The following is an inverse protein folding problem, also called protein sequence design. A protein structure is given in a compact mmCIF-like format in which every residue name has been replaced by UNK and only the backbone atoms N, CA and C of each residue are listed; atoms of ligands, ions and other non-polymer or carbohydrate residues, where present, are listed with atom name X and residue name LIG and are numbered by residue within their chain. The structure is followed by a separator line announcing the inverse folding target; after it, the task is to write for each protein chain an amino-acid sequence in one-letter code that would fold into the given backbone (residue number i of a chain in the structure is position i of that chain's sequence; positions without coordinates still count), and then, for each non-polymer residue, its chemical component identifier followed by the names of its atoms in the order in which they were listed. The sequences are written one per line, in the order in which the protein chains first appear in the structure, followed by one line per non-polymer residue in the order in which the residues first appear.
data_IF_697135278215
#
_entry.id   IF_697135278215
#
_cell.length_a   1.000
_cell.length_b   1.000
_cell.length_c   1.000
_cell.angle_alpha   90.00
_cell.angle_beta   90.00
_cell.angle_gamma   90.00
#
_symmetry.space_group_name_H-M   'P 1'
#
loop_
_entity.id
_entity.type
_entity.pdbx_description
1 polymer ?
#
# COMPACT_ATOMS: atom_id res chain seq x y z
N UNK A 1 10.15 33.91 7.81
CA UNK A 1 10.29 32.35 7.37
C UNK A 1 8.58 32.18 6.90
N UNK A 2 7.67 31.98 7.77
CA UNK A 2 6.02 31.75 7.50
C UNK A 2 6.34 32.77 6.15
N UNK A 3 5.90 34.37 6.87
CA UNK A 3 5.49 35.23 5.91
C UNK A 3 6.06 35.20 4.34
N UNK A 4 7.53 34.85 4.30
CA UNK A 4 8.52 34.67 3.03
C UNK A 4 7.60 33.45 2.42
N UNK A 5 7.49 32.10 2.88
CA UNK A 5 6.53 31.03 2.25
C UNK A 5 5.29 31.10 1.81
N UNK A 6 4.44 32.31 2.66
CA UNK A 6 3.40 32.76 2.29
C UNK A 6 3.12 33.65 0.78
N UNK A 7 4.57 34.60 0.81
CA UNK A 7 4.69 35.44 -0.20
C UNK A 7 5.38 34.48 -1.74
N UNK A 8 5.77 33.62 -1.58
CA UNK A 8 6.31 32.81 -1.97
C UNK A 8 5.14 32.09 -2.68
N UNK A 9 3.91 31.22 -1.88
CA UNK A 9 2.72 30.88 -2.73
C UNK A 9 2.07 32.35 -3.38
N UNK A 10 1.73 33.10 -3.07
CA UNK A 10 1.37 34.47 -3.59
C UNK A 10 1.71 34.92 -5.17
N UNK A 11 2.98 34.23 -5.31
CA UNK A 11 3.72 34.38 -6.57
C UNK A 11 3.53 33.71 -7.57
N UNK A 12 2.74 33.02 -7.59
CA UNK A 12 2.22 31.98 -8.39
C UNK A 12 0.75 32.31 -9.15
N UNK A 13 -0.06 33.18 -7.95
CA UNK A 13 -1.56 33.61 -8.50
C UNK A 13 -1.73 34.23 -9.92
N UNK A 14 -0.60 34.73 -10.20
CA UNK A 14 -0.24 35.84 -11.53
C UNK A 14 0.21 35.02 -12.59
N UNK A 15 0.50 34.05 -12.85
CA UNK A 15 1.69 33.31 -13.47
C UNK A 15 0.79 32.06 -14.49
N UNK A 16 1.19 31.66 -15.38
CA UNK A 16 0.89 30.33 -16.44
C UNK A 16 1.28 29.58 -15.30
N UNK A 17 0.36 28.32 -14.92
CA UNK A 17 0.56 27.47 -13.77
C UNK A 17 1.16 26.16 -14.49
N UNK A 18 2.30 25.94 -14.51
CA UNK A 18 2.82 24.34 -14.10
C UNK A 18 2.59 23.61 -13.11
N UNK A 19 3.42 22.04 -14.21
CA UNK A 19 3.40 20.93 -12.82
C UNK A 19 4.66 21.02 -12.41
N UNK A 20 5.53 22.06 -11.97
CA UNK A 20 6.62 22.21 -11.09
C UNK A 20 6.15 23.05 -10.60
N UNK A 21 5.32 24.32 -10.34
CA UNK A 21 4.64 25.13 -9.95
C UNK A 21 3.69 24.11 -8.70
N UNK A 22 3.03 23.17 -9.13
CA UNK A 22 2.11 22.44 -8.32
C UNK A 22 3.08 21.92 -7.29
N UNK A 23 4.08 21.27 -7.37
CA UNK A 23 4.83 20.64 -6.47
C UNK A 23 5.57 21.20 -5.83
N UNK A 24 5.74 22.79 -6.05
CA UNK A 24 6.41 23.94 -5.20
C UNK A 24 5.12 24.09 -4.14
N UNK A 25 3.91 24.30 -4.59
CA UNK A 25 3.14 24.65 -3.54
C UNK A 25 2.80 23.92 -2.46
N UNK A 26 3.01 22.59 -3.12
CA UNK A 26 2.62 21.15 -2.04
C UNK A 26 3.21 21.08 -1.05
N UNK A 27 4.35 21.54 -1.52
CA UNK A 27 5.90 21.25 -0.49
C UNK A 27 6.03 22.01 1.22
N UNK A 28 5.15 23.58 0.95
CA UNK A 28 5.07 24.57 1.80
C UNK A 28 3.74 23.73 2.93
N UNK A 29 2.94 23.12 2.39
CA UNK A 29 2.35 22.93 3.83
C UNK A 29 3.33 21.63 4.48
N UNK A 30 4.07 21.34 4.25
CA UNK A 30 4.96 20.30 4.69
C UNK A 30 6.79 20.74 5.46
N UNK A 31 7.10 22.17 4.85
CA UNK A 31 7.76 22.95 5.15
C UNK A 31 7.39 23.65 6.50
N UNK A 32 6.43 24.37 6.52
CA UNK A 32 5.35 25.08 7.53
C UNK A 32 5.22 24.60 9.17
N UNK A 33 4.79 23.00 8.70
CA UNK A 33 4.12 22.58 9.90
C UNK A 33 5.30 22.25 10.80
N UNK A 34 6.39 21.21 9.83
CA UNK A 34 7.18 20.70 10.84
C UNK A 34 7.90 22.08 11.53
N UNK A 35 8.32 23.22 10.29
CA UNK A 35 9.13 24.54 11.57
C UNK A 35 7.89 24.89 12.82
N UNK A 36 6.88 24.94 12.65
CA UNK A 36 5.69 25.68 13.67
C UNK A 36 5.96 24.37 14.66
N UNK A 37 6.19 23.22 14.79
CA UNK A 37 6.43 21.97 15.35
C UNK A 37 8.03 22.25 16.14
N UNK A 38 8.85 22.26 15.33
CA UNK A 38 10.03 22.60 15.62
C UNK A 38 9.99 24.26 16.55
N UNK A 39 9.47 25.21 16.58
CA UNK A 39 9.40 26.35 17.04
C UNK A 39 8.68 25.99 18.71
N UNK A 40 7.67 25.02 18.71
CA UNK A 40 7.13 24.87 19.37
C UNK A 40 7.57 24.10 20.82
N UNK A 41 8.89 23.19 20.62
CA UNK A 41 8.76 21.95 21.15
C UNK A 41 10.40 22.77 21.58
N UNK A 42 11.07 23.79 21.15
CA UNK A 42 12.40 24.94 21.64
C UNK A 42 11.51 25.83 22.77
N UNK A 43 10.33 26.47 22.22
CA UNK A 43 9.41 27.50 23.63
C UNK A 43 9.13 26.03 24.47
N UNK A 44 8.92 24.73 24.35
CA UNK A 44 9.16 23.53 25.76
C UNK A 44 10.11 23.40 26.17
N UNK A 45 11.19 24.00 25.89
CA UNK A 45 12.51 24.00 26.31
C UNK A 45 13.18 22.43 25.49
N UNK A 46 12.60 21.99 24.82
CA UNK A 46 13.48 20.29 24.15
C UNK A 46 14.51 20.82 23.34
N UNK A 47 15.84 20.01 23.10
CA UNK A 47 16.22 20.15 21.86
C UNK A 47 16.16 19.22 21.13
N UNK A 48 15.46 20.33 19.83
CA UNK A 48 15.42 20.03 18.84
C UNK A 48 15.84 20.34 17.31
N UNK A 49 16.02 19.55 16.79
CA UNK A 49 16.96 20.04 15.33
C UNK A 49 15.94 19.52 13.98
N UNK A 50 15.35 20.58 13.16
CA UNK A 50 15.19 20.70 11.87
C UNK A 50 16.01 20.33 10.82
N UNK A 51 15.70 19.32 10.14
CA UNK A 51 16.76 18.68 9.39
C UNK A 51 15.91 18.76 8.38
N UNK A 52 16.05 19.56 6.78
CA UNK A 52 15.44 19.90 5.86
C UNK A 52 15.13 18.69 4.66
N UNK A 53 14.30 17.63 4.43
CA UNK A 53 14.31 17.11 3.99
C UNK A 53 14.89 17.23 2.62
N UNK A 54 14.63 18.27 1.89
CA UNK A 54 15.47 18.26 0.70
C UNK A 54 16.94 18.66 0.17
N UNK A 55 17.42 18.24 1.46
CA UNK A 55 18.64 18.38 1.73
C UNK A 55 19.22 16.75 1.62
N UNK A 56 18.82 15.47 1.60
CA UNK A 56 19.04 15.01 1.62
C UNK A 56 17.82 13.67 0.69
N UNK A 57 16.33 13.81 0.92
CA UNK A 57 16.05 12.97 0.34
C UNK A 57 15.79 13.65 -0.82
N UNK A 58 16.06 12.05 -1.80
CA UNK A 58 16.33 12.27 -3.35
C UNK A 58 15.66 10.97 -4.00
N UNK A 59 14.84 11.13 -5.24
CA UNK A 59 14.69 10.24 -6.03
C UNK A 59 15.60 9.88 -7.32
N UNK A 60 15.50 9.14 -7.99
CA UNK A 60 15.98 8.90 -9.19
C UNK A 60 15.63 9.32 -10.46
N UNK A 61 15.81 8.65 -11.71
CA UNK A 61 14.99 9.36 -12.87
C UNK A 61 13.87 8.35 -13.69
N UNK A 62 13.82 7.20 -12.25
CA UNK A 62 13.04 6.63 -12.45
C UNK A 62 11.76 6.28 -11.68
N UNK A 63 11.59 7.43 -10.78
CA UNK A 63 11.34 8.42 -9.31
C UNK A 63 11.45 6.51 -8.48
N UNK A 64 12.50 6.20 -8.34
CA UNK A 64 12.56 5.13 -6.83
C UNK A 64 13.40 5.84 -6.04
N UNK A 65 13.24 5.88 -4.94
CA UNK A 65 14.38 6.51 -4.06
C UNK A 65 15.71 6.38 -4.42
N UNK A 66 16.66 7.20 -4.12
CA UNK A 66 18.08 7.39 -3.92
C UNK A 66 18.63 6.60 -2.79
N UNK A 67 18.68 5.49 -2.13
CA UNK A 67 18.95 5.07 -0.77
C UNK A 67 20.34 5.40 -0.65
N UNK A 68 21.40 5.19 -1.52
CA UNK A 68 22.32 5.62 -1.38
C UNK A 68 22.50 7.43 -1.05
N UNK A 69 22.04 7.95 -1.82
CA UNK A 69 22.30 9.23 -1.64
C UNK A 69 21.48 9.84 -0.24
N UNK A 70 20.42 9.35 0.34
CA UNK A 70 19.47 9.29 1.49
C UNK A 70 20.52 9.20 2.59
N UNK A 71 20.92 7.74 2.58
CA UNK A 71 21.75 7.59 3.86
C UNK A 71 23.47 8.30 3.85
N UNK A 72 23.58 8.93 3.18
CA UNK A 72 24.92 9.10 2.54
C UNK A 72 24.51 10.85 3.82
N UNK A 73 23.99 11.29 3.04
CA UNK A 73 24.03 13.28 3.31
C UNK A 73 22.86 13.11 4.52
N UNK A 74 21.77 12.00 4.87
CA UNK A 74 20.97 12.09 6.36
C UNK A 74 22.58 11.71 7.37
N UNK A 75 23.57 10.95 7.34
CA UNK A 75 24.25 10.64 8.06
C UNK A 75 25.45 11.80 8.21
N UNK A 76 25.67 12.52 7.18
CA UNK A 76 26.18 14.05 7.58
C UNK A 76 25.52 14.64 8.24
N UNK A 77 24.18 15.02 8.05
CA UNK A 77 23.26 15.76 8.77
C UNK A 77 23.01 15.79 10.27
N UNK A 78 23.32 14.22 10.42
CA UNK A 78 22.91 13.93 12.08
C UNK A 78 24.26 13.83 12.51
N UNK A 79 25.23 13.99 12.25
CA UNK A 79 26.69 13.58 12.65
C UNK A 79 27.07 15.61 13.06
N UNK A 80 26.42 16.03 12.24
CA UNK A 80 26.29 17.57 12.70
C UNK A 80 26.07 18.24 13.93
N UNK A 81 24.82 17.29 13.90
CA UNK A 81 23.31 18.00 14.77
C UNK A 81 23.68 16.88 16.07
N UNK A 82 24.59 16.18 16.46
CA UNK A 82 24.56 14.79 17.48
C UNK A 82 24.24 15.07 19.17
N UNK A 83 24.22 15.98 19.15
CA UNK A 83 23.89 16.61 20.53
C UNK A 83 22.10 16.85 20.62
N UNK A 84 21.56 17.04 19.54
CA UNK A 84 20.19 16.79 19.47
C UNK A 84 19.70 15.60 20.23
N UNK A 85 18.68 15.75 21.04
CA UNK A 85 17.37 14.51 21.30
C UNK A 85 16.76 14.32 20.46
N UNK A 86 15.74 15.29 19.51
CA UNK A 86 15.16 15.07 18.67
C UNK A 86 14.63 15.70 17.56
N UNK A 87 15.17 14.79 16.36
CA UNK A 87 15.22 15.57 14.80
C UNK A 87 13.53 15.70 14.17
N UNK A 88 13.44 16.78 14.09
CA UNK A 88 12.24 16.47 12.81
C UNK A 88 12.61 17.05 11.32
N UNK A 89 11.29 16.00 10.69
CA UNK A 89 12.21 16.65 9.10
C UNK A 89 10.72 16.48 8.19
N UNK A 90 10.40 16.86 7.25
CA UNK A 90 9.15 16.76 6.20
C UNK A 90 8.98 15.42 5.98
N UNK A 91 7.88 14.93 5.94
CA UNK A 91 7.77 13.65 4.87
C UNK A 91 7.29 14.15 3.63
N UNK A 92 6.98 13.23 2.91
CA UNK A 92 6.18 13.20 1.62
C UNK A 92 7.25 14.15 0.53
N UNK A 93 8.07 15.04 0.83
CA UNK A 93 8.77 16.07 0.00
C UNK A 93 10.38 15.49 -0.60
N UNK A 94 10.61 15.62 -1.63
CA UNK A 94 12.21 15.72 -1.72
C UNK A 94 12.58 15.90 -2.93
N UNK A 95 13.62 15.84 -3.58
CA UNK A 95 14.53 16.20 -4.76
C UNK A 95 14.11 15.14 -5.98
N UNK A 96 14.00 15.62 -7.20
CA UNK A 96 14.31 14.55 -8.16
C UNK A 96 15.82 14.48 -8.71
N UNK A 97 16.12 13.60 -9.50
CA UNK A 97 17.30 13.62 -10.04
C UNK A 97 18.09 14.34 -10.84
N UNK A 98 17.17 15.61 -11.14
CA UNK A 98 17.80 16.60 -11.47
C UNK A 98 17.93 17.75 -10.89
N UNK A 99 17.81 17.80 -9.30
CA UNK A 99 17.67 18.55 -8.44
C UNK A 99 16.00 19.59 -8.01
N UNK A 100 15.76 19.51 -8.89
CA UNK A 100 14.33 20.36 -8.78
C UNK A 100 13.85 19.51 -7.31
N UNK A 101 12.22 20.73 -6.96
CA UNK A 101 11.37 19.95 -5.84
C UNK A 101 10.59 19.05 -6.83
N UNK A 102 10.26 18.13 -5.48
CA UNK A 102 9.53 16.99 -6.19
C UNK A 102 8.83 16.41 -4.83
N UNK A 103 8.25 15.01 -4.92
CA UNK A 103 7.79 14.05 -3.93
C UNK A 103 7.60 12.48 -4.09
N UNK A 104 7.48 11.78 -3.16
CA UNK A 104 7.33 10.68 -3.15
C UNK A 104 5.85 10.32 -3.21
N UNK A 105 5.10 10.27 -4.00
CA UNK A 105 3.59 9.88 -5.05
C UNK A 105 3.30 8.81 -4.23
N UNK A 106 3.80 7.99 -3.74
CA UNK A 106 3.25 6.92 -3.12
C UNK A 106 3.40 6.91 -1.94
N UNK A 107 2.10 6.37 -0.65
CA UNK A 107 2.80 6.89 0.60
C UNK A 107 3.17 7.42 1.40
N UNK A 108 3.43 8.78 1.11
CA UNK A 108 3.53 9.91 1.46
C UNK A 108 4.29 9.96 2.72
N UNK A 109 3.91 10.51 3.78
CA UNK A 109 5.01 10.46 5.04
C UNK A 109 5.76 9.12 5.62
N UNK A 110 4.53 8.22 5.39
CA UNK A 110 4.90 7.04 6.11
C UNK A 110 6.01 6.28 5.05
N UNK A 111 6.21 6.46 3.71
CA UNK A 111 7.47 6.18 3.11
C UNK A 111 8.70 6.66 3.31
N UNK A 112 8.27 8.53 3.72
CA UNK A 112 9.62 8.75 4.15
C UNK A 112 10.45 8.09 5.50
N UNK A 113 9.28 7.91 6.16
CA UNK A 113 9.46 7.54 7.59
C UNK A 113 10.36 6.04 7.40
N UNK A 114 9.75 5.15 6.58
CA UNK A 114 10.21 4.08 6.50
C UNK A 114 11.89 4.08 5.76
N UNK A 115 11.98 5.31 4.70
CA UNK A 115 12.98 5.45 4.12
C UNK A 115 14.46 5.54 4.99
N UNK A 116 13.90 6.51 5.73
CA UNK A 116 14.70 7.55 6.92
C UNK A 116 15.12 6.37 7.89
N UNK A 117 14.08 5.11 8.41
CA UNK A 117 14.63 4.31 9.10
C UNK A 117 15.28 3.23 8.63
N UNK A 118 15.19 2.79 7.46
CA UNK A 118 16.41 1.82 6.67
C UNK A 118 17.51 2.90 6.58
N UNK A 119 17.55 4.14 6.57
CA UNK A 119 18.77 4.73 6.16
C UNK A 119 19.72 5.46 7.41
N UNK A 120 19.18 5.06 9.01
CA UNK A 120 19.77 5.11 10.24
C UNK A 120 20.01 3.62 10.57
N UNK A 121 19.46 2.66 10.12
CA UNK A 121 19.18 1.38 10.69
C UNK A 121 18.60 2.00 12.54
N UNK A 122 16.85 2.18 12.07
CA UNK A 122 16.46 2.30 13.47
C UNK A 122 16.10 0.96 13.92
N UNK A 123 15.46 1.01 15.21
CA UNK A 123 15.69 -0.18 15.98
C UNK A 123 13.95 -0.51 16.02
N UNK A 124 12.99 0.93 15.14
CA UNK A 124 11.67 0.27 15.05
C UNK A 124 11.31 1.93 14.57
N UNK A 125 10.21 1.71 13.36
CA UNK A 125 9.83 2.65 12.62
C UNK A 125 8.27 2.62 13.34
N UNK A 126 7.80 3.80 13.92
CA UNK A 126 6.36 4.05 14.70
C UNK A 126 5.58 4.80 13.46
N UNK A 127 4.28 4.36 13.02
CA UNK A 127 3.28 5.34 12.15
C UNK A 127 1.96 5.38 13.17
N UNK A 128 2.04 6.83 13.72
CA UNK A 128 1.36 7.23 14.06
C UNK A 128 -0.37 7.50 13.49
N UNK A 129 -1.36 7.07 13.82
CA UNK A 129 -2.42 7.42 13.10
C UNK A 129 -3.72 7.65 14.05
N UNK A 130 -4.69 8.09 13.00
CA UNK A 130 -6.33 7.74 13.85
C UNK A 130 -6.82 6.54 14.30
N UNK A 131 -5.93 5.21 14.17
CA UNK A 131 -6.82 3.60 14.20
C UNK A 131 -5.54 2.88 15.10
N UNK A 132 -6.31 2.17 15.77
CA UNK A 132 -5.47 1.20 16.90
C UNK A 132 -4.73 0.52 16.12
N UNK A 133 -4.58 0.26 14.39
CA UNK A 133 -3.67 -0.61 13.91
C UNK A 133 -4.48 -1.27 12.88
N UNK A 134 -4.16 -2.06 12.05
CA UNK A 134 -4.80 -3.40 11.33
C UNK A 134 -5.91 -3.80 12.03
N UNK A 135 -7.20 -3.52 11.67
CA UNK A 135 -7.88 -4.50 12.26
C UNK A 135 -8.15 -6.00 11.14
N UNK A 136 -8.11 -6.86 11.66
CA UNK A 136 -8.92 -8.26 11.05
C UNK A 136 -10.05 -8.40 9.87
N UNK A 137 -10.96 -7.19 10.13
CA UNK A 137 -12.14 -6.75 8.93
C UNK A 137 -12.36 -5.50 9.56
N UNK A 138 -12.97 -4.88 7.84
CA UNK A 138 -13.40 -3.21 7.96
C UNK A 138 -14.29 -2.94 8.59
N UNK A 139 -14.17 -2.10 10.21
CA UNK A 139 -15.08 -1.50 10.98
C UNK A 139 -16.24 -0.91 10.46
N UNK A 140 -16.12 -0.34 9.30
CA UNK A 140 -17.44 0.33 8.26
C UNK A 140 -18.18 -0.96 8.03
N UNK A 141 -18.14 -2.11 8.12
CA UNK A 141 -18.85 -3.15 7.52
C UNK A 141 -19.23 -3.99 8.06
N UNK A 142 -18.37 -4.37 9.20
CA UNK A 142 -18.43 -5.34 10.18
C UNK A 142 -18.35 -4.82 11.78
N UNK A 143 -18.92 -4.61 12.95
CA UNK A 143 -18.86 -4.38 13.80
C UNK A 143 -18.11 -4.91 14.76
N UNK A 144 -17.70 -6.28 14.52
CA UNK A 144 -16.72 -6.81 15.91
C UNK A 144 -15.91 -7.11 15.53
N UNK A 145 -15.18 -6.09 14.84
CA UNK A 145 -13.35 -6.31 14.50
C UNK A 145 -12.54 -5.88 15.54
N UNK A 146 -11.32 -7.11 15.35
CA UNK A 146 -10.52 -6.44 16.82
C UNK A 146 -8.66 -6.00 15.77
N UNK A 147 -7.91 -5.65 16.63
CA UNK A 147 -7.19 -5.69 16.41
C UNK A 147 -6.24 -6.50 15.75
N UNK A 148 -5.64 -6.53 14.44
CA UNK A 148 -4.72 -7.43 14.54
C UNK A 148 -3.26 -7.28 15.02
N UNK A 149 -2.95 -8.15 16.50
CA UNK A 149 -1.68 -7.63 16.88
C UNK A 149 -0.21 -7.56 15.82
N UNK A 150 -0.14 -8.58 15.66
CA UNK A 150 1.24 -8.83 14.65
C UNK A 150 0.98 -9.35 13.37
N UNK A 151 1.45 -9.04 12.21
CA UNK A 151 1.71 -9.27 10.95
C UNK A 151 3.36 -9.34 10.21
N UNK A 152 3.46 -10.28 9.50
CA UNK A 152 4.15 -10.23 8.77
C UNK A 152 4.70 -9.39 7.72
N UNK A 153 6.28 -8.58 7.44
CA UNK A 153 5.87 -7.99 6.03
C UNK A 153 4.71 -8.41 4.79
N UNK A 154 4.78 -9.42 4.47
CA UNK A 154 4.13 -9.93 3.19
C UNK A 154 2.64 -10.15 3.64
N UNK A 155 2.67 -10.59 4.84
CA UNK A 155 1.01 -10.12 4.71
C UNK A 155 0.30 -8.55 5.00
N UNK A 156 1.10 -8.01 5.86
CA UNK A 156 1.03 -6.11 5.91
C UNK A 156 0.66 -5.37 4.21
N UNK A 157 1.60 -6.37 3.98
CA UNK A 157 1.84 -5.43 1.91
C UNK A 157 0.64 -6.20 1.12
N UNK A 158 -0.10 -7.06 1.63
CA UNK A 158 -1.31 -7.58 1.03
C UNK A 158 -2.47 -6.87 1.90
N UNK A 159 -2.54 -7.09 3.02
CA UNK A 159 -3.35 -6.54 3.58
C UNK A 159 -3.59 -4.20 2.57
N UNK A 160 -2.74 -4.34 2.99
CA UNK A 160 -2.75 -2.56 2.73
C UNK A 160 -2.76 -2.38 1.05
N UNK A 161 -1.99 -3.20 0.04
CA UNK A 161 -2.44 -3.63 -1.67
C UNK A 161 -4.23 -3.98 -1.58
N UNK A 162 -4.80 -5.10 -1.08
CA UNK A 162 -6.09 -5.33 -1.13
C UNK A 162 -7.31 -4.43 -0.59
N UNK A 163 -6.88 -3.35 0.37
CA UNK A 163 -7.88 -2.32 0.93
C UNK A 163 -7.84 -1.87 2.24
N UNK A 164 -7.33 -2.01 3.00
CA UNK A 164 -6.94 -1.96 4.29
C UNK A 164 -5.76 -0.23 4.03
N UNK A 165 -6.66 0.92 3.55
CA UNK A 165 -6.02 2.03 3.77
C UNK A 165 -4.90 2.45 4.65
N UNK A 166 -4.53 1.82 5.34
CA UNK A 166 -3.98 2.24 6.88
C UNK A 166 -2.38 2.65 6.47
N UNK A 167 -1.80 1.88 5.44
CA UNK A 167 -0.32 2.37 4.97
C UNK A 167 0.10 1.47 3.67
N UNK A 168 0.62 2.54 2.96
CA UNK A 168 0.96 2.17 1.24
C UNK A 168 1.91 0.72 1.15
N UNK A 169 1.53 -0.07 0.54
CA UNK A 169 2.67 -1.17 0.35
C UNK A 169 4.24 -0.85 -0.27
N UNK A 170 4.20 0.20 -0.46
CA UNK A 170 5.71 0.54 -0.82
C UNK A 170 6.58 1.09 0.61
N UNK A 171 5.50 1.74 1.53
CA UNK A 171 6.15 2.12 2.98
C UNK A 171 6.63 1.06 3.74
N UNK A 172 6.51 -0.18 3.11
CA UNK A 172 6.87 -1.88 4.14
C UNK A 172 8.13 -2.21 2.96
N UNK A 173 8.77 -2.07 2.17
CA UNK A 173 9.83 -2.25 1.59
C UNK A 173 11.17 -2.41 2.48
N UNK A 174 11.47 -1.05 2.26
CA UNK A 174 12.60 -0.35 2.75
C UNK A 174 13.09 -1.04 4.21
N UNK A 175 11.68 -0.99 5.30
CA UNK A 175 11.83 -1.99 6.49
C UNK A 175 12.09 -3.57 6.44
N UNK A 176 11.40 -3.85 5.42
CA UNK A 176 11.40 -5.36 5.24
C UNK A 176 13.24 -5.27 4.70
N UNK A 177 13.94 -4.53 3.62
CA UNK A 177 14.83 -5.44 3.64
C UNK A 177 15.69 -4.95 4.55
N UNK A 178 15.19 -3.61 5.44
CA UNK A 178 16.36 -4.32 6.72
C UNK A 178 16.34 -5.04 7.62
N UNK A 179 15.22 -5.59 7.81
CA UNK A 179 14.52 -6.07 8.84
C UNK A 179 14.15 -5.27 10.30
N UNK A 180 13.57 -4.38 9.90
CA UNK A 180 13.25 -3.25 10.72
C UNK A 180 11.65 -3.56 11.15
N UNK A 181 11.33 -3.04 12.35
CA UNK A 181 9.98 -3.70 12.81
C UNK A 181 9.41 -2.29 12.38
N UNK A 182 7.69 -2.35 12.15
CA UNK A 182 7.46 -1.38 11.75
C UNK A 182 6.10 -1.34 12.58
N UNK A 183 5.34 -0.32 13.81
CA UNK A 183 4.83 -0.41 14.65
C UNK A 183 3.50 0.52 14.03
N UNK A 184 2.31 -0.01 13.96
CA UNK A 184 0.99 1.08 13.63
C UNK A 184 0.11 1.40 14.98
N UNK A 185 0.18 2.81 15.44
CA UNK A 185 -0.20 3.31 16.30
C UNK A 185 -1.34 4.25 16.68
N UNK A 186 -2.41 4.15 17.46
CA UNK A 186 -2.93 5.64 17.32
C UNK A 186 -2.37 6.38 18.17
N UNK A 187 -2.12 7.76 17.85
CA UNK A 187 -2.04 8.96 18.27
C UNK A 187 -3.55 9.53 19.10
N UNK A 188 -4.63 9.06 18.71
CA UNK A 188 -5.72 9.55 20.06
C UNK A 188 -5.94 8.80 21.61
N UNK A 189 -4.96 7.64 21.28
CA UNK A 189 -5.00 6.27 22.35
C UNK A 189 -3.87 6.26 22.15
N UNK A 190 -2.52 6.91 22.41
CA UNK A 190 -1.23 6.44 22.81
C UNK A 190 -1.08 5.48 23.59
N UNK A 191 -1.88 4.57 24.43
CA UNK A 191 -1.60 3.40 25.49
C UNK A 191 -2.11 2.19 24.39
N UNK A 192 -2.71 2.15 23.87
CA UNK A 192 -2.92 0.62 22.55
C UNK A 192 -1.77 -0.30 22.19
N UNK A 193 -1.55 -0.84 22.34
CA UNK A 193 -0.72 -1.59 21.63
C UNK A 193 -0.55 -1.54 20.18
N UNK A 194 -1.23 -0.99 18.94
CA UNK A 194 -1.38 -1.12 17.80
C UNK A 194 -1.06 -2.57 17.30
N UNK A 195 -0.35 -2.30 15.98
CA UNK A 195 -0.31 -3.60 14.87
C UNK A 195 1.66 -3.38 14.94
N UNK A 196 2.19 -4.63 15.70
CA UNK A 196 3.25 -5.02 14.75
C UNK A 196 3.67 -5.59 13.56
N UNK A 197 4.37 -5.19 12.56
CA UNK A 197 4.54 -5.56 11.77
C UNK A 197 6.65 -5.90 11.55
N UNK A 198 6.69 -7.17 11.37
CA UNK A 198 8.48 -7.65 11.63
C UNK A 198 8.31 -8.99 10.67
N UNK A 199 9.68 -9.37 10.58
CA UNK A 199 9.45 -10.91 9.66
C UNK A 199 8.84 -12.42 10.64
N UNK A 200 8.75 -11.30 12.26
CA UNK A 200 7.87 -13.06 12.28
C UNK A 200 7.01 -13.41 11.97
N UNK A 201 6.20 -14.80 11.89
CA UNK A 201 4.82 -14.98 11.59
C UNK A 201 4.14 -15.95 12.76
N UNK A 202 3.21 -15.66 12.87
CA UNK A 202 2.52 -16.54 14.01
C UNK A 202 1.82 -17.96 12.63
N UNK A 203 1.97 -18.86 13.22
CA UNK A 203 1.89 -19.82 11.92
C UNK A 203 0.59 -20.64 12.44
N UNK A 204 -0.03 -21.12 11.29
CA UNK A 204 -1.63 -21.79 11.02
C UNK A 204 -2.67 -20.64 11.27
N UNK A 205 -2.24 -18.93 10.78
CA UNK A 205 -3.02 -18.22 11.49
C UNK A 205 -3.43 -17.64 10.61
N UNK A 206 -5.37 -17.48 9.92
CA UNK A 206 -6.02 -16.22 9.16
C UNK A 206 -6.23 -15.03 10.27
N UNK A 207 -5.08 -14.31 9.66
CA UNK A 207 -4.99 -12.69 10.22
C UNK A 207 -6.27 -11.53 10.18
N UNK A 208 -6.76 -11.47 8.61
CA UNK A 208 -7.94 -10.37 8.71
C UNK A 208 -8.01 -10.82 7.14
N UNK A 209 -9.16 -10.30 6.87
CA UNK A 209 -9.93 -10.06 5.54
C UNK A 209 -10.35 -8.71 5.21
N UNK A 210 -9.72 -8.04 3.85
CA UNK A 210 -9.71 -6.83 3.03
C UNK A 210 -10.44 -6.84 1.87
N UNK A 211 -11.22 -5.37 1.65
CA UNK A 211 -11.88 -5.85 0.17
C UNK A 211 -11.23 -4.65 -0.46
N UNK A 212 -11.32 -4.70 -1.90
CA UNK A 212 -10.91 -3.95 -3.10
C UNK A 212 -12.03 -3.38 -4.02
N UNK A 213 -12.19 -2.17 -4.28
CA UNK A 213 -13.31 -1.76 -4.71
C UNK A 213 -12.73 -1.46 -6.24
N UNK A 214 -14.11 -1.22 -7.34
CA UNK A 214 -13.75 -1.19 -8.12
C UNK A 214 -12.90 -1.61 -9.17
N UNK A 215 -13.20 -2.77 -9.17
CA UNK A 215 -12.59 -4.19 -10.14
C UNK A 215 -13.37 -4.36 -11.13
N UNK A 216 -12.62 -4.27 -12.08
CA UNK A 216 -13.16 -4.59 -13.76
C UNK A 216 -12.55 -6.48 -13.89
N UNK A 217 -13.30 -7.22 -14.08
CA UNK A 217 -13.34 -8.43 -14.60
C UNK A 217 -13.03 -8.87 -15.97
N UNK A 218 -12.03 -9.66 -16.57
CA UNK A 218 -11.94 -9.91 -18.02
C UNK A 218 -11.52 -10.98 -18.27
N UNK A 219 -12.22 -11.46 -18.74
CA UNK A 219 -12.15 -12.87 -19.05
C UNK A 219 -11.96 -13.25 -20.80
N UNK A 220 -10.45 -13.85 -20.83
CA UNK A 220 -10.55 -13.82 -22.48
C UNK A 220 -10.09 -15.25 -23.16
N UNK A 221 -10.98 -15.65 -23.83
CA UNK A 221 -11.08 -16.91 -24.57
C UNK A 221 -10.26 -16.99 -25.56
N UNK A 222 -9.00 -18.07 -26.09
CA UNK A 222 -8.25 -18.36 -27.28
C UNK A 222 -9.28 -18.22 -28.11
N UNK A 223 -9.24 -18.17 -29.44
CA UNK A 223 -10.11 -18.95 -31.16
C UNK A 223 -9.20 -19.74 -30.99
N UNK A 224 -8.03 -20.91 -30.07
CA UNK A 224 -7.84 -22.11 -30.76
C UNK A 224 -7.05 -22.71 -31.21
N UNK A 225 -6.40 -21.49 -32.09
CA UNK A 225 -5.58 -21.35 -33.25
C UNK A 225 -4.10 -21.07 -32.90
N UNK A 226 -3.93 -20.31 -31.87
CA UNK A 226 -2.62 -19.75 -31.12
C UNK A 226 -2.25 -20.89 -30.18
N UNK A 227 -0.78 -21.26 -30.13
CA UNK A 227 -0.20 -21.74 -28.94
C UNK A 227 -0.78 -20.92 -27.79
N UNK A 228 -0.84 -21.73 -26.25
CA UNK A 228 -1.53 -21.32 -24.93
C UNK A 228 -0.21 -19.73 -24.55
N UNK A 229 1.69 -20.49 -24.83
CA UNK A 229 2.86 -19.51 -24.53
C UNK A 229 2.26 -18.00 -25.21
N UNK A 230 2.23 -18.10 -26.38
CA UNK A 230 2.11 -17.44 -27.15
C UNK A 230 1.16 -16.23 -27.07
N UNK A 231 -0.36 -16.76 -26.57
CA UNK A 231 -1.70 -16.52 -26.15
C UNK A 231 -1.18 -15.46 -25.34
N UNK A 232 -0.77 -16.28 -24.01
CA UNK A 232 -0.70 -15.51 -22.87
C UNK A 232 0.70 -13.81 -22.98
N UNK A 233 1.80 -14.64 -23.84
CA UNK A 233 2.40 -13.20 -24.04
C UNK A 233 1.63 -11.99 -24.93
N UNK A 234 0.95 -12.28 -26.07
CA UNK A 234 0.14 -11.17 -26.41
C UNK A 234 -0.95 -10.56 -25.60
N UNK A 235 -1.35 -11.29 -24.68
CA UNK A 235 -2.18 -10.51 -23.72
C UNK A 235 -1.50 -9.68 -22.88
N UNK A 236 -0.46 -10.07 -21.96
CA UNK A 236 0.46 -9.50 -20.79
C UNK A 236 0.94 -8.03 -21.71
N UNK A 237 1.38 -8.48 -23.07
CA UNK A 237 1.97 -7.40 -23.44
C UNK A 237 0.98 -5.91 -24.02
N UNK A 238 -0.82 -6.58 -24.43
CA UNK A 238 -1.26 -5.36 -24.28
C UNK A 238 -1.58 -4.70 -23.37
N UNK A 239 -1.92 -5.51 -22.40
CA UNK A 239 -2.14 -4.64 -20.95
C UNK A 239 -0.68 -3.72 -20.39
N UNK A 240 0.28 -4.33 -20.27
CA UNK A 240 1.59 -3.50 -20.66
C UNK A 240 1.66 -2.29 -21.91
N UNK A 241 1.38 -2.70 -22.79
CA UNK A 241 1.46 -1.28 -23.57
C UNK A 241 0.21 -0.30 -23.56
N UNK A 242 -0.41 0.01 -22.87
CA UNK A 242 -1.70 0.58 -22.05
C UNK A 242 -1.28 0.77 -20.66
N UNK A 243 -0.21 0.33 -20.21
CA UNK A 243 -0.05 1.05 -18.49
C UNK A 243 -1.01 0.38 -17.65
N UNK A 244 -1.62 -1.13 -18.23
CA UNK A 244 -3.11 -1.24 -17.30
C UNK A 244 -2.41 -2.30 -16.66
N UNK A 245 -2.12 -2.18 -14.83
CA UNK A 245 -1.58 -3.10 -14.01
C UNK A 245 -2.62 -4.31 -13.89
N UNK A 246 -2.10 -5.35 -13.38
CA UNK A 246 -3.48 -6.74 -13.50
C UNK A 246 -2.97 -7.02 -11.92
N UNK A 247 -3.97 -7.29 -11.00
CA UNK A 247 -4.12 -7.76 -10.16
C UNK A 247 -4.11 -9.15 -9.58
N UNK A 248 -4.72 -9.67 -10.36
CA UNK A 248 -5.11 -10.81 -10.24
C UNK A 248 -4.84 -11.95 -11.51
N UNK A 249 -4.81 -12.98 -11.64
CA UNK A 249 -4.44 -13.76 -13.02
C UNK A 249 -4.81 -15.60 -12.74
N UNK A 250 -5.53 -15.39 -13.39
CA UNK A 250 -6.48 -16.78 -13.44
C UNK A 250 -6.03 -17.69 -15.06
N UNK A 251 -5.20 -18.80 -15.49
CA UNK A 251 -5.40 -19.45 -16.84
C UNK A 251 -5.93 -20.95 -16.90
N UNK A 252 -6.42 -21.16 -17.61
CA UNK A 252 -6.59 -22.45 -18.41
C UNK A 252 -5.36 -23.06 -19.65
N UNK A 253 -5.92 -24.03 -20.05
CA UNK A 253 -6.05 -24.40 -21.49
C UNK A 253 -6.27 -23.63 -22.38
N UNK A 254 -7.33 -22.41 -22.38
CA UNK A 254 -7.50 -22.38 -23.56
C UNK A 254 -8.30 -20.79 -23.26
N UNK A 255 -7.40 -19.86 -21.83
CA UNK A 255 -7.67 -18.54 -21.67
C UNK A 255 -7.39 -18.11 -20.45
N UNK A 256 -7.41 -16.76 -20.50
CA UNK A 256 -6.96 -16.43 -19.24
C UNK A 256 -7.98 -15.03 -18.70
N UNK A 257 -8.48 -15.14 -17.41
CA UNK A 257 -8.77 -14.07 -16.37
C UNK A 257 -7.99 -13.25 -15.99
N UNK A 258 -8.14 -12.03 -16.13
CA UNK A 258 -7.28 -10.93 -15.29
C UNK A 258 -8.57 -9.93 -14.29
N UNK A 259 -7.73 -9.37 -13.31
CA UNK A 259 -8.80 -8.65 -13.18
C UNK A 259 -7.80 -7.25 -12.84
N UNK A 260 -8.20 -5.93 -12.89
CA UNK A 260 -8.01 -4.79 -13.22
C UNK A 260 -8.63 -3.45 -12.39
N UNK A 261 -7.69 -2.84 -11.67
CA UNK A 261 -8.87 -1.80 -10.66
C UNK A 261 -8.59 -0.04 -11.52
N UNK A 262 -7.80 -0.06 -12.87
CA UNK A 262 -8.01 0.82 -13.67
C UNK A 262 -8.47 0.58 -14.93
N UNK A 263 -9.92 0.84 -15.25
CA UNK A 263 -10.39 0.73 -16.38
C UNK A 263 -10.45 1.33 -17.61
N UNK A 264 -9.19 2.62 -17.53
CA UNK A 264 -9.49 4.01 -18.63
C UNK A 264 -9.01 3.02 -19.47
N UNK A 265 -8.13 2.12 -20.16
CA UNK A 265 -8.14 1.88 -21.61
C UNK A 265 -8.50 0.29 -21.49
N UNK A 266 -10.04 0.24 -21.09
CA UNK A 266 -10.32 -1.58 -21.57
C UNK A 266 -11.10 -1.67 -22.83
N UNK A 267 -11.39 -0.42 -22.99
CA UNK A 267 -12.18 -0.54 -24.73
C UNK A 267 -10.43 -1.02 -25.74
N UNK A 268 -10.07 -0.05 -25.90
CA UNK A 268 -8.84 0.13 -26.61
C UNK A 268 -7.95 -1.59 -26.07
N UNK A 269 -8.04 -2.09 -25.40
CA UNK A 269 -7.48 -3.23 -24.87
C UNK A 269 -7.94 -4.22 -25.53
N UNK A 270 -9.63 -4.16 -25.36
CA UNK A 270 -10.65 -4.94 -25.94
C UNK A 270 -10.38 -5.24 -27.27
N UNK A 271 -10.55 -3.99 -28.05
CA UNK A 271 -9.93 -3.91 -29.32
C UNK A 271 -9.40 -4.35 -30.00
N UNK A 272 -8.03 -4.48 -29.61
CA UNK A 272 -6.57 -5.08 -29.83
C UNK A 272 -6.76 -6.94 -29.53
N UNK A 273 -7.27 -7.20 -28.39
CA UNK A 273 -7.40 -8.33 -28.28
C UNK A 273 -8.47 -9.55 -28.87
N UNK A 274 -9.75 -8.85 -29.37
CA UNK A 274 -10.73 -9.46 -29.87
C UNK A 274 -10.23 -10.07 -31.38
N UNK A 275 -9.07 -9.88 -31.66
CA UNK A 275 -8.73 -10.32 -33.22
C UNK A 275 -7.82 -12.01 -32.75
N UNK A 276 -7.61 -11.95 -31.25
CA UNK A 276 -7.19 -13.28 -30.76
C UNK A 276 -8.00 -14.07 -30.19
N UNK A 277 -8.92 -13.80 -29.50
CA UNK A 277 -9.83 -13.79 -28.44
C UNK A 277 -11.46 -13.51 -29.21
N UNK A 278 -12.33 -14.31 -27.53
CA UNK A 278 -13.14 -13.56 -27.07
C UNK A 278 -13.12 -13.26 -26.01
N UNK A 279 -13.78 -11.58 -26.11
CA UNK A 279 -13.14 -11.17 -24.11
C UNK A 279 -14.91 -10.94 -23.88
N UNK A 280 -15.29 -11.19 -22.68
CA UNK A 280 -16.26 -10.78 -21.66
C UNK A 280 -15.55 -9.87 -20.33
N UNK A 281 -16.19 -8.51 -20.24
CA UNK A 281 -15.43 -7.37 -19.41
C UNK A 281 -16.87 -7.60 -18.60
N UNK A 282 -16.32 -7.48 -17.40
CA UNK A 282 -17.52 -7.52 -16.22
C UNK A 282 -17.34 -6.48 -15.28
N UNK A 283 -17.70 -5.19 -15.24
CA UNK A 283 -17.39 -3.61 -13.78
C UNK A 283 -18.15 -4.28 -12.77
N UNK A 284 -18.00 -3.42 -11.71
CA UNK A 284 -18.71 -3.28 -10.25
C UNK A 284 -17.89 -4.92 -9.70
N UNK A 285 -17.25 -5.35 -10.10
CA UNK A 285 -16.45 -6.41 -9.38
C UNK A 285 -16.04 -5.85 -8.20
N UNK A 286 -15.53 -6.76 -6.70
CA UNK A 286 -15.18 -6.72 -5.93
C UNK A 286 -14.01 -7.96 -5.60
N UNK A 287 -12.85 -7.50 -5.40
CA UNK A 287 -11.40 -8.68 -4.96
C UNK A 287 -11.89 -8.54 -2.77
N UNK A 288 -12.20 -9.75 -2.31
CA UNK A 288 -12.32 -10.23 -1.15
C UNK A 288 -10.55 -10.97 -0.97
N UNK A 289 -9.93 -10.84 0.19
CA UNK A 289 -8.47 -10.99 0.25
C UNK A 289 -8.76 -11.42 1.71
N UNK A 290 -8.15 -12.62 1.88
CA UNK A 290 -8.29 -13.20 3.25
C UNK A 290 -6.87 -13.59 3.61
N UNK A 291 -6.23 -12.99 4.22
CA UNK A 291 -4.73 -12.77 4.93
C UNK A 291 -4.49 -13.54 6.07
N UNK A 292 -3.19 -14.27 5.73
CA UNK A 292 -2.71 -15.23 6.76
C UNK A 292 -1.51 -15.69 6.45
N UNK A 293 -0.95 -16.94 7.73
CA UNK A 293 -0.08 -17.76 6.98
C UNK A 293 -0.63 -18.68 6.64
N UNK A 294 -0.62 -19.00 5.18
CA UNK A 294 -1.81 -19.72 4.62
C UNK A 294 -0.82 -20.39 3.38
N UNK A 295 0.54 -21.09 3.88
CA UNK A 295 0.74 -22.08 3.47
C UNK A 295 0.51 -23.06 3.08
N UNK A 296 0.47 -24.02 2.08
CA UNK A 296 -0.03 -25.00 1.01
C UNK A 296 0.26 -26.29 2.22
N UNK A 297 0.79 -26.31 3.59
CA UNK A 297 1.03 -27.72 4.49
C UNK A 297 -0.05 -27.72 5.66
N UNK A 298 -0.41 -26.55 5.74
CA UNK A 298 -1.44 -25.72 6.55
C UNK A 298 -2.39 -26.28 5.86
N UNK A 299 -4.19 -27.00 7.24
CA UNK A 299 -4.69 -27.76 6.55
C UNK A 299 -6.41 -26.91 6.85
N UNK A 300 -6.84 -27.14 6.05
CA UNK A 300 -8.39 -26.84 6.54
C UNK A 300 -8.77 -25.86 6.47
N UNK A 301 -7.90 -24.49 5.89
CA UNK A 301 -8.18 -22.80 5.88
C UNK A 301 -8.96 -22.70 4.55
N UNK A 302 -8.74 -23.78 3.79
CA UNK A 302 -9.05 -23.35 2.10
C UNK A 302 -10.70 -23.70 2.49
N UNK A 303 -11.23 -24.53 3.24
CA UNK A 303 -12.62 -25.15 3.19
C UNK A 303 -13.49 -24.19 3.89
N UNK A 304 -12.64 -23.71 4.78
CA UNK A 304 -13.39 -22.79 6.11
C UNK A 304 -13.62 -21.32 5.11
N UNK A 305 -12.53 -20.67 4.40
CA UNK A 305 -13.39 -19.99 3.70
C UNK A 305 -14.06 -19.87 2.59
N UNK A 306 -14.41 -21.41 1.97
CA UNK A 306 -15.10 -21.63 0.80
C UNK A 306 -16.19 -21.96 1.55
N UNK A 307 -16.42 -22.67 2.69
CA UNK A 307 -18.05 -22.90 3.33
C UNK A 307 -18.43 -21.46 4.19
N UNK A 308 -17.19 -20.24 4.67
CA UNK A 308 -18.18 -19.12 4.58
C UNK A 308 -18.84 -18.54 3.37
N UNK A 309 -18.34 -18.88 2.57
CA UNK A 309 -18.82 -18.34 1.26
C UNK A 309 -19.87 -18.81 0.82
N UNK A 310 -20.49 -20.31 1.09
CA UNK A 310 -21.01 -21.10 0.42
C UNK A 310 -22.27 -20.81 -0.62
N UNK A 311 -22.98 -19.61 -0.07
CA UNK A 311 -24.40 -18.80 -0.01
C UNK A 311 -23.87 -17.41 -1.05
N UNK A 312 -22.81 -17.61 -1.44
CA UNK A 312 -22.19 -15.82 -2.32
C UNK A 312 -21.64 -16.70 -3.74
N UNK A 313 -21.96 -15.86 -4.86
CA UNK A 313 -21.31 -16.74 -5.94
C UNK A 313 -19.87 -15.81 -6.36
N UNK A 314 -19.45 -16.61 -6.27
CA UNK A 314 -17.68 -16.51 -6.39
C UNK A 314 -17.30 -16.34 -7.64
N UNK A 315 -16.70 -15.21 -8.37
CA UNK A 315 -16.62 -15.49 -9.80
C UNK A 315 -14.84 -16.02 -10.39
N UNK A 316 -13.96 -15.66 -9.39
CA UNK A 316 -12.58 -16.05 -9.53
C UNK A 316 -11.86 -16.13 -7.98
N UNK A 317 -10.99 -17.44 -7.85
CA UNK A 317 -10.37 -17.63 -6.80
C UNK A 317 -8.89 -17.73 -7.47
N UNK A 318 -8.00 -16.69 -6.61
CA UNK A 318 -6.58 -16.82 -7.09
C UNK A 318 -6.07 -17.25 -5.19
N UNK A 319 -5.21 -18.62 -5.19
CA UNK A 319 -4.36 -19.08 -4.69
C UNK A 319 -3.16 -20.13 -5.06
N UNK A 320 -2.24 -19.61 -4.17
CA UNK A 320 -0.55 -20.59 -4.91
C UNK A 320 0.31 -19.65 -5.37
N UNK A 321 -0.23 -18.21 -5.77
CA UNK A 321 0.92 -18.12 -5.97
C UNK A 321 1.79 -16.62 -4.52
N UNK A 322 1.13 -16.92 -3.33
CA UNK A 322 1.68 -16.25 -2.40
C UNK A 322 0.75 -17.23 -1.50
N UNK A 323 1.86 -17.53 -0.33
CA UNK A 323 1.47 -18.17 0.62
C UNK A 323 0.93 -17.46 2.06
N UNK A 324 0.77 -16.10 1.66
CA UNK A 324 0.08 -15.02 2.89
C UNK A 324 -1.25 -14.84 2.43
N UNK A 325 -1.48 -15.63 1.65
CA UNK A 325 -2.98 -14.71 0.95
C UNK A 325 -4.31 -15.96 -0.25
N UNK A 326 -5.37 -15.64 0.37
CA UNK A 326 -6.17 -16.29 -0.75
C UNK A 326 -7.15 -15.14 -0.89
N UNK A 327 -7.38 -14.76 -2.35
CA UNK A 327 -7.97 -13.56 -2.81
C UNK A 327 -9.54 -14.22 -3.66
N UNK A 328 -10.42 -13.63 -3.72
CA UNK A 328 -11.92 -13.88 -4.26
C UNK A 328 -12.49 -13.05 -5.28
N UNK A 329 -12.71 -12.91 -6.74
CA UNK A 329 -13.43 -11.79 -6.94
C UNK A 329 -15.13 -12.44 -6.61
N UNK A 330 -16.08 -11.06 -6.41
CA UNK A 330 -17.35 -11.64 -6.80
C UNK A 330 -17.67 -10.13 -7.18
N UNK A 331 -19.12 -10.03 -7.19
CA UNK A 331 -19.54 -8.45 -7.33
C UNK A 331 -20.04 -7.94 -5.95
N UNK A 332 -19.68 -6.62 -6.42
CA UNK A 332 -19.37 -5.41 -5.33
C UNK A 332 -20.82 -5.43 -4.54
N UNK A 333 -22.02 -6.17 -5.04
CA UNK A 333 -23.51 -6.20 -4.27
C UNK A 333 -23.28 -6.83 -3.30
N UNK A 334 -22.26 -7.84 -3.01
CA UNK A 334 -22.06 -8.70 -2.07
C UNK A 334 -21.05 -8.91 -1.14
N UNK A 335 -20.24 -7.33 -1.40
CA UNK A 335 -19.17 -7.33 -0.56
C UNK A 335 -19.48 -7.75 1.05
N UNK A 336 -20.63 -6.91 1.00
CA UNK A 336 -20.95 -6.63 2.79
C UNK A 336 -21.27 -7.91 3.68
N UNK A 337 -21.80 -9.01 2.40
CA UNK A 337 -22.30 -9.91 2.73
C UNK A 337 -21.36 -11.28 2.84
N UNK A 338 -20.38 -11.07 2.23
CA UNK A 338 -19.13 -11.97 2.27
C UNK A 338 -18.61 -11.38 3.41
N UNK A 339 -18.08 -9.94 3.35
CA UNK A 339 -17.10 -9.67 4.66
C UNK A 339 -17.80 -10.14 6.18
N UNK A 340 -19.17 -10.15 6.38
CA UNK A 340 -20.06 -10.85 7.40
C UNK A 340 -19.44 -11.82 7.73
N UNK A 341 -19.88 -12.98 6.19
CA UNK A 341 -19.67 -14.17 6.50
C UNK A 341 -18.33 -14.47 6.96
N UNK A 342 -17.22 -14.04 6.08
CA UNK A 342 -16.12 -14.49 6.75
C UNK A 342 -16.14 -14.12 7.98
N UNK A 343 -16.15 -12.57 8.58
CA UNK A 343 -15.80 -12.75 9.81
C UNK A 343 -16.44 -13.65 11.02
N UNK A 344 -17.61 -13.82 10.75
CA UNK A 344 -18.31 -14.60 11.67
C UNK A 344 -17.68 -16.26 11.92
N UNK A 345 -17.41 -16.59 10.41
CA UNK A 345 -16.45 -18.20 10.47
C UNK A 345 -15.32 -18.34 10.60
N UNK A 346 -14.64 -17.06 10.88
CA UNK A 346 -12.88 -17.55 10.75
C UNK A 346 -12.56 -16.67 12.03
N UNK A 347 -13.13 -15.72 12.55
CA UNK A 347 -12.68 -15.01 14.00
C UNK A 347 -13.55 -15.29 14.91
N UNK A 348 -14.84 -15.77 14.96
CA UNK A 348 -15.64 -16.08 15.69
C UNK A 348 -15.00 -16.84 16.99
N UNK A 349 -15.81 -16.78 18.25
CA UNK A 349 -14.54 -17.20 19.44
C UNK A 349 -14.72 -18.71 19.82
N UNK A 350 -15.92 -19.00 19.07
CA UNK A 350 -15.76 -20.64 19.14
C UNK A 350 -14.89 -21.95 18.44
N UNK A 351 -14.05 -21.22 18.04
CA UNK A 351 -12.93 -22.33 17.62
C UNK A 351 -11.39 -22.04 18.09
N UNK A 352 -11.21 -21.80 19.27
CA UNK A 352 -10.26 -21.62 20.68
C UNK A 352 -10.23 -22.54 21.48
N UNK A 353 -11.19 -24.16 21.25
CA UNK A 353 -11.40 -25.15 21.43
C UNK A 353 -10.73 -26.76 20.55
#
# INVERSE_FOLDING_TARGET
YMLERSQHVWSFSNMPFSVFDEKEILVQGELISTFLMACYLEEQGVEVVLLPALNFMRITVDNEPDMEYISKHLKVLLEQNKEAEIYITQGFICRNAYGSIDNLERGGSDYTASLIGAAIQAEEIQIWTDIDGMHNNDPRFVNDTAPVRQLNFDEAAKLAHFGAKILHPACILPAKEKNIPVRLLNALQPSASGTLISNTAEKEAIKAVAAKDNITYVKIKSLHTIPTPHFLSIVFDTFYNYNTPVDMVTTSDIGVSVTIDDDKHIDEIVGVLRKYATITVEKNMVIVCVVGDLEWQNVGFEARIINALKDIPVRMISYGGSSSNVSLVMKAEDKVHALKALSEHLFSVSDIY
#
